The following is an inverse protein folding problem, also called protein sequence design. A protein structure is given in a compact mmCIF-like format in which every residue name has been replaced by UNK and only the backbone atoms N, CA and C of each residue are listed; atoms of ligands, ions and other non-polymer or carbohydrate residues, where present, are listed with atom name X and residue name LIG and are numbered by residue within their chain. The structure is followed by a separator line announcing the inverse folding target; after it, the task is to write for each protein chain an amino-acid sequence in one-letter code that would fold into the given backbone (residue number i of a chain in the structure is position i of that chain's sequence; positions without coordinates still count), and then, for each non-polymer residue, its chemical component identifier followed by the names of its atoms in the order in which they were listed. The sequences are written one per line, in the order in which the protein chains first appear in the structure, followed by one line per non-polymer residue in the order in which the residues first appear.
data_IF_897146258752
#
_entry.id   IF_897146258752
#
_cell.length_a   1.000
_cell.length_b   1.000
_cell.length_c   1.000
_cell.angle_alpha   90.00
_cell.angle_beta   90.00
_cell.angle_gamma   90.00
#
_symmetry.space_group_name_H-M   'P 1'
#
loop_
_entity.id
_entity.type
_entity.pdbx_description
1 polymer ?
#
# COMPACT_ATOMS: atom_id res chain seq x y z
N UNK A 1 -1.25 24.60 -7.78
CA UNK A 1 0.31 24.05 -8.10
C UNK A 1 0.12 22.48 -7.92
N UNK A 2 1.15 21.77 -9.00
CA UNK A 2 0.96 19.99 -8.90
C UNK A 2 2.18 19.83 -7.99
N UNK A 3 2.04 18.88 -7.59
CA UNK A 3 2.63 18.35 -5.98
C UNK A 3 3.66 17.01 -6.95
N UNK A 4 4.67 17.18 -6.55
CA UNK A 4 6.07 16.27 -6.82
C UNK A 4 5.59 15.08 -6.31
N UNK A 5 6.02 13.92 -6.66
CA UNK A 5 5.74 12.54 -5.88
C UNK A 5 6.57 12.45 -4.80
N UNK A 6 7.95 13.52 -4.18
CA UNK A 6 8.73 13.19 -3.37
C UNK A 6 7.57 13.73 -2.44
N UNK A 7 6.68 15.11 -2.89
CA UNK A 7 6.28 15.29 -1.59
C UNK A 7 4.59 14.74 -1.18
N UNK A 8 4.43 14.41 -2.41
CA UNK A 8 2.96 13.16 -1.96
C UNK A 8 3.87 12.14 -1.37
N UNK A 9 4.45 11.94 -1.24
CA UNK A 9 5.35 10.79 -0.07
C UNK A 9 5.18 10.84 1.16
N UNK A 10 6.26 12.38 1.32
CA UNK A 10 5.97 12.75 2.05
C UNK A 10 4.62 13.24 3.55
N UNK A 11 3.65 13.80 2.24
CA UNK A 11 2.14 14.42 2.60
C UNK A 11 1.34 12.69 3.31
N UNK A 12 1.79 11.89 2.85
CA UNK A 12 1.08 10.42 3.08
C UNK A 12 1.90 10.08 4.25
N UNK A 13 2.95 10.15 4.76
CA UNK A 13 3.36 9.11 5.59
C UNK A 13 2.95 10.79 6.63
N UNK A 14 3.22 11.87 6.66
CA UNK A 14 2.80 12.73 7.87
C UNK A 14 1.62 11.93 8.02
N UNK A 15 0.82 12.31 7.03
CA UNK A 15 -0.54 11.67 7.57
C UNK A 15 -0.92 10.66 8.24
N UNK A 16 -0.35 9.44 8.22
CA UNK A 16 0.27 7.88 8.47
C UNK A 16 0.43 8.55 10.34
N UNK A 17 1.53 9.27 10.43
CA UNK A 17 1.97 9.59 11.63
C UNK A 17 1.45 10.08 12.45
N UNK A 18 0.50 10.92 12.11
CA UNK A 18 -0.48 12.04 12.88
C UNK A 18 -1.83 11.01 12.80
N UNK A 19 -2.36 10.07 12.61
CA UNK A 19 -3.24 9.04 13.01
C UNK A 19 -3.07 7.78 13.83
N UNK A 20 -1.13 7.52 13.67
CA UNK A 20 -0.73 7.15 14.64
C UNK A 20 -0.73 7.42 16.03
N UNK A 21 -0.37 8.62 16.27
CA UNK A 21 -0.36 9.30 17.59
C UNK A 21 -1.41 9.80 17.86
N UNK A 22 -2.55 9.89 17.40
CA UNK A 22 -3.80 9.91 17.44
C UNK A 22 -4.38 8.78 18.22
N UNK A 23 -3.59 7.81 17.75
CA UNK A 23 -4.50 6.46 18.66
C UNK A 23 -3.27 5.98 19.93
N UNK A 24 -2.18 7.42 19.99
CA UNK A 24 -1.18 6.48 21.32
C UNK A 24 -0.50 5.85 20.85
N UNK A 25 0.51 6.00 19.66
CA UNK A 25 1.33 5.00 19.85
C UNK A 25 2.59 6.38 19.22
N UNK A 26 3.62 5.96 19.74
CA UNK A 26 4.85 6.77 19.20
C UNK A 26 5.77 6.23 17.50
N UNK A 27 5.80 7.09 16.96
CA UNK A 27 5.94 6.83 15.66
C UNK A 27 7.68 7.88 15.00
N UNK A 28 8.32 6.82 14.88
CA UNK A 28 9.49 7.19 14.01
C UNK A 28 9.70 7.45 12.10
N UNK A 29 9.67 8.39 11.55
CA UNK A 29 9.68 8.32 10.61
C UNK A 29 11.27 7.96 9.77
N UNK A 30 11.30 6.85 9.12
CA UNK A 30 12.92 5.88 8.85
C UNK A 30 13.54 7.10 7.89
N UNK A 31 12.72 7.57 7.08
CA UNK A 31 12.72 8.27 5.68
C UNK A 31 13.65 9.73 6.63
N UNK A 32 13.00 10.31 7.36
CA UNK A 32 14.22 11.38 8.25
C UNK A 32 15.89 11.23 8.70
N UNK A 33 15.79 9.81 9.01
CA UNK A 33 17.09 9.60 9.61
C UNK A 33 18.12 8.86 9.10
N UNK A 34 17.53 7.96 8.20
CA UNK A 34 18.09 7.34 6.88
C UNK A 34 17.82 6.92 5.58
N UNK A 35 18.32 8.09 4.55
CA UNK A 35 17.88 7.69 3.32
C UNK A 35 17.13 6.53 2.55
N UNK A 36 16.36 6.64 1.97
CA UNK A 36 15.93 5.10 1.22
C UNK A 36 15.88 3.47 1.87
N UNK A 37 15.52 3.43 3.60
CA UNK A 37 14.89 2.40 3.73
C UNK A 37 14.27 2.21 3.12
N UNK A 38 14.94 0.51 2.62
CA UNK A 38 13.98 -0.02 1.30
C UNK A 38 12.43 -0.89 1.59
N UNK A 39 12.54 -1.16 2.94
CA UNK A 39 11.12 -1.95 3.03
C UNK A 39 10.22 -1.27 4.23
N UNK A 40 10.46 -0.13 4.62
CA UNK A 40 9.54 0.63 5.39
C UNK A 40 9.85 2.11 5.34
N UNK A 41 8.88 2.91 5.79
CA UNK A 41 8.54 4.39 5.88
C UNK A 41 8.69 4.75 7.34
N UNK A 42 8.06 3.67 8.21
CA UNK A 42 7.56 4.07 9.71
C UNK A 42 8.07 2.75 10.71
N UNK A 43 8.87 3.62 12.04
CA UNK A 43 8.41 2.28 13.35
C UNK A 43 7.19 3.08 13.99
N UNK A 44 6.50 2.06 14.26
CA UNK A 44 5.29 2.48 15.22
C UNK A 44 5.28 1.87 16.65
N UNK A 45 5.47 2.79 17.72
CA UNK A 45 5.89 1.62 18.96
C UNK A 45 5.16 2.15 20.13
N UNK A 46 4.57 1.42 20.73
CA UNK A 46 3.38 0.76 22.01
C UNK A 46 4.43 1.83 22.71
N UNK A 47 4.17 3.03 23.47
CA UNK A 47 5.37 3.57 24.48
C UNK A 47 4.78 2.59 25.59
N UNK A 48 3.96 2.16 26.51
CA UNK A 48 3.45 1.28 27.36
C UNK A 48 4.08 -0.39 27.26
N UNK A 49 4.45 -0.57 26.63
CA UNK A 49 5.04 -2.01 26.28
C UNK A 49 6.45 -2.14 25.50
N UNK A 50 6.48 -1.71 24.92
CA UNK A 50 7.86 -1.08 24.19
C UNK A 50 7.65 -1.63 22.51
N UNK A 51 6.48 -2.98 22.45
CA UNK A 51 6.86 -3.62 21.07
C UNK A 51 6.60 -2.22 19.82
N UNK A 52 7.45 -2.66 18.83
CA UNK A 52 6.92 -2.10 17.85
C UNK A 52 6.68 -2.66 16.40
N UNK A 53 6.43 -2.22 15.61
CA UNK A 53 5.98 -2.47 14.37
C UNK A 53 6.95 -1.67 12.69
N UNK A 54 6.98 -2.46 11.72
CA UNK A 54 7.31 -1.53 10.76
C UNK A 54 6.40 -1.14 9.87
N UNK A 55 6.10 0.23 9.61
CA UNK A 55 4.58 0.28 8.81
C UNK A 55 5.59 0.78 7.60
N UNK A 56 5.24 0.31 5.93
CA UNK A 56 5.30 0.49 4.65
C UNK A 56 3.88 1.53 4.22
N UNK A 57 4.30 2.66 4.04
CA UNK A 57 3.31 3.83 3.03
C UNK A 57 3.75 4.30 1.55
N UNK A 58 2.45 3.59 1.20
CA UNK A 58 2.41 4.18 -0.48
C UNK A 58 1.10 5.07 -0.21
N UNK A 59 1.57 6.84 -0.91
CA UNK A 59 0.71 7.85 -1.58
C UNK A 59 0.33 7.84 -2.93
N UNK A 60 -0.72 7.81 -3.28
CA UNK A 60 -0.94 7.96 -4.73
C UNK A 60 -2.15 9.06 -4.64
N UNK A 61 -2.50 10.11 -5.63
CA UNK A 61 -3.35 10.93 -5.87
C UNK A 61 -4.52 10.66 -7.43
N UNK A 62 -4.35 9.20 -8.05
CA UNK A 62 -4.95 8.77 -8.90
C UNK A 62 -5.82 7.51 -8.02
N UNK A 63 -6.57 6.79 -8.71
CA UNK A 63 -7.05 5.55 -8.40
C UNK A 63 -6.61 4.42 -8.45
N UNK A 64 -5.45 4.77 -9.23
CA UNK A 64 -4.14 3.21 -9.29
C UNK A 64 -2.50 3.80 -8.67
N UNK A 65 -2.86 3.26 -7.08
CA UNK A 65 -1.42 3.64 -6.14
C UNK A 65 -0.61 2.64 -6.64
N UNK A 66 0.81 3.16 -7.44
CA UNK A 66 1.75 2.21 -7.09
C UNK A 66 2.50 1.74 -5.89
N UNK A 67 2.72 0.43 -5.66
CA UNK A 67 3.08 -0.65 -5.07
C UNK A 67 4.68 -0.28 -4.45
N UNK A 68 5.37 0.34 -5.71
CA UNK A 68 7.10 0.60 -5.95
C UNK A 68 7.45 -1.02 -6.60
N UNK A 69 6.86 -1.92 -6.74
CA UNK A 69 7.78 -3.34 -7.53
C UNK A 69 7.07 -3.12 -8.89
N UNK A 70 8.14 -4.19 -9.33
CA UNK A 70 7.53 -4.57 -11.13
C UNK A 70 7.48 -5.91 -11.06
N UNK A 71 6.38 -6.26 -11.70
CA UNK A 71 6.44 -7.60 -12.02
C UNK A 71 6.99 -8.26 -13.39
N UNK A 72 7.45 -9.39 -13.28
CA UNK A 72 7.55 -10.62 -14.52
C UNK A 72 6.69 -9.96 -15.54
N UNK A 73 6.75 -10.67 -16.87
CA UNK A 73 5.52 -10.62 -17.89
C UNK A 73 4.43 -11.76 -17.46
N UNK A 74 4.98 -12.36 -16.68
CA UNK A 74 3.73 -13.63 -15.93
C UNK A 74 3.00 -13.41 -14.63
N UNK A 75 3.29 -12.26 -14.22
CA UNK A 75 2.54 -11.58 -13.63
C UNK A 75 3.67 -12.00 -11.91
N UNK A 76 4.60 -12.88 -12.28
CA UNK A 76 5.58 -12.98 -10.95
C UNK A 76 6.44 -11.48 -10.32
N UNK A 77 6.26 -11.02 -8.73
CA UNK A 77 6.90 -10.41 -8.11
C UNK A 77 8.01 -10.69 -7.45
N UNK A 78 9.33 -10.88 -8.29
CA UNK A 78 10.27 -11.39 -7.53
C UNK A 78 10.25 -11.01 -6.09
N UNK A 79 10.80 -11.88 -4.55
CA UNK A 79 11.28 -11.84 -3.98
C UNK A 79 10.10 -10.83 -2.68
N UNK A 80 8.94 -10.91 -3.03
CA UNK A 80 7.80 -10.55 -2.44
C UNK A 80 7.45 -9.97 -1.28
N UNK A 81 7.88 -11.62 -0.45
CA UNK A 81 7.70 -11.83 1.00
C UNK A 81 8.42 -11.76 1.23
N UNK A 82 9.95 -11.18 0.99
CA UNK A 82 10.97 -10.44 1.82
C UNK A 82 11.07 -9.11 1.74
N UNK A 83 10.39 -8.74 0.58
CA UNK A 83 10.34 -6.97 0.96
C UNK A 83 9.19 -6.23 1.48
N UNK A 84 8.24 -7.33 1.81
CA UNK A 84 6.99 -7.20 2.62
C UNK A 84 7.14 -7.27 4.15
N UNK A 85 7.84 -6.73 4.81
CA UNK A 85 8.30 -7.29 6.36
C UNK A 85 7.40 -6.89 7.50
N UNK A 86 6.45 -5.59 7.19
CA UNK A 86 5.36 -5.68 7.88
C UNK A 86 3.79 -4.93 7.20
N UNK A 87 2.75 -4.20 8.48
CA UNK A 87 1.76 -3.83 7.46
C UNK A 87 1.65 -2.89 6.46
N UNK A 88 1.17 -2.44 5.56
CA UNK A 88 0.71 -1.51 4.32
C UNK A 88 -0.34 -0.60 4.67
N UNK A 89 0.13 0.59 4.96
CA UNK A 89 -0.96 2.01 4.73
C UNK A 89 -0.88 2.45 3.20
N UNK A 90 -1.77 2.22 2.74
CA UNK A 90 -2.05 2.60 0.90
C UNK A 90 -2.92 4.23 1.32
N UNK A 91 -2.27 5.65 1.05
CA UNK A 91 -3.06 6.79 1.20
C UNK A 91 -3.37 7.38 -0.54
N UNK A 92 -4.77 7.10 -0.58
CA UNK A 92 -5.16 8.08 -1.50
C UNK A 92 -5.83 9.07 -1.23
N UNK A 93 -4.86 10.57 -2.12
CA UNK A 93 -5.02 11.81 -1.72
C UNK A 93 -5.77 12.34 -2.58
N UNK A 94 -6.53 13.40 -2.54
CA UNK A 94 -7.40 13.86 -3.58
C UNK A 94 -6.39 15.38 -3.56
N UNK A 95 -5.77 15.83 -4.59
CA UNK A 95 -5.01 17.24 -4.73
C UNK A 95 -5.91 18.39 -4.75
N UNK A 96 -6.72 18.07 -4.90
CA UNK A 96 -7.56 19.83 -4.91
C UNK A 96 -7.80 19.97 -3.48
N UNK A 97 -8.57 19.30 -2.10
CA UNK A 97 -8.88 19.49 -1.32
C UNK A 97 -7.73 19.03 -0.08
N UNK A 98 -6.64 18.02 -0.26
CA UNK A 98 -6.22 17.19 0.57
C UNK A 98 -7.00 15.86 1.07
N UNK A 99 -8.16 15.92 1.07
CA UNK A 99 -9.04 14.77 1.74
C UNK A 99 -7.96 13.64 1.60
N UNK A 100 -7.94 12.81 3.13
CA UNK A 100 -7.35 11.33 2.53
C UNK A 100 -8.38 10.41 2.84
N UNK A 101 -8.22 9.32 1.89
CA UNK A 101 -8.35 7.84 2.15
C UNK A 101 -7.05 6.87 2.88
N UNK A 102 -7.35 6.07 3.75
CA UNK A 102 -6.27 5.34 4.30
C UNK A 102 -7.00 3.68 4.09
N UNK A 103 -5.75 3.00 3.56
CA UNK A 103 -6.42 1.25 3.26
C UNK A 103 -5.11 1.12 4.08
N UNK A 104 -5.43 -0.07 5.17
CA UNK A 104 -4.42 -0.41 5.80
C UNK A 104 -4.52 -1.68 4.94
N UNK A 105 -3.53 -2.61 5.19
CA UNK A 105 -3.43 -4.15 5.20
C UNK A 105 -2.39 -4.53 5.74
N UNK A 106 -2.95 -6.23 6.37
CA UNK A 106 -1.57 -6.62 7.53
C UNK A 106 -0.20 -7.13 6.06
N UNK A 107 0.77 -7.52 6.62
CA UNK A 107 1.52 -8.05 5.55
C UNK A 107 1.13 -9.11 4.54
N UNK A 108 0.25 -10.34 5.20
CA UNK A 108 -0.02 -11.62 4.62
C UNK A 108 -0.86 -11.14 3.41
N UNK A 109 -2.08 -9.81 4.02
CA UNK A 109 -3.06 -9.44 2.87
C UNK A 109 -2.62 -8.77 1.94
N UNK A 110 -1.10 -7.90 2.39
CA UNK A 110 -0.51 -7.75 0.79
C UNK A 110 0.13 -8.23 0.18
N UNK A 111 1.22 -9.24 0.66
CA UNK A 111 1.50 -10.57 -0.12
C UNK A 111 0.24 -11.11 -1.06
N UNK A 112 -0.86 -11.65 -0.55
CA UNK A 112 -1.91 -11.98 -1.40
C UNK A 112 -2.76 -11.04 -2.59
N UNK A 113 -2.57 -10.12 -1.95
CA UNK A 113 -3.24 -8.75 -2.77
C UNK A 113 -2.36 -8.57 -4.17
N UNK A 114 -1.49 -8.32 -3.74
CA UNK A 114 -0.53 -8.05 -4.74
C UNK A 114 -0.42 -9.41 -5.69
N UNK A 115 -0.34 -10.45 -5.07
CA UNK A 115 0.31 -11.34 -5.89
C UNK A 115 -1.00 -11.84 -7.13
N UNK A 116 -2.55 -11.99 -6.01
CA UNK A 116 -3.24 -12.02 -7.32
C UNK A 116 -3.84 -11.08 -8.36
N UNK A 117 -3.32 -9.73 -7.60
CA UNK A 117 -3.49 -8.68 -9.04
C UNK A 117 -2.69 -8.73 -9.91
N UNK A 118 -1.27 -8.77 -9.56
CA UNK A 118 0.03 -9.15 -10.97
C UNK A 118 -0.35 -10.23 -11.37
N UNK A 119 -1.18 -11.44 -11.17
CA UNK A 119 -1.28 -12.63 -11.84
C UNK A 119 -2.56 -12.46 -12.80
N UNK A 120 -3.82 -12.00 -12.06
CA UNK A 120 -4.89 -11.62 -13.19
C UNK A 120 -4.34 -10.74 -13.84
N UNK A 121 -3.74 -9.66 -13.90
CA UNK A 121 -2.95 -8.37 -14.91
C UNK A 121 -2.07 -9.32 -16.09
N UNK A 122 -1.53 -10.00 -15.38
CA UNK A 122 -0.59 -11.15 -16.71
C UNK A 122 -1.71 -12.09 -17.80
N UNK A 123 -2.58 -12.55 -17.14
CA UNK A 123 -2.97 -13.23 -17.74
C UNK A 123 -4.60 -12.30 -18.49
N UNK A 124 -4.84 -11.32 -18.01
CA UNK A 124 -5.69 -10.19 -19.27
C UNK A 124 -4.39 -9.74 -20.21
N UNK A 125 -3.65 -9.57 -20.26
CA UNK A 125 -2.78 -8.70 -20.79
C UNK A 125 -1.60 -9.85 -21.40
N UNK A 126 -1.90 -10.74 -21.29
CA UNK A 126 -0.73 -11.54 -22.09
C UNK A 126 -0.01 -11.59 -23.10
N UNK A 127 -0.40 -11.61 -24.05
CA UNK A 127 0.21 -11.09 -25.37
C UNK A 127 0.44 -9.64 -25.55
N UNK A 128 0.28 -8.52 -24.78
CA UNK A 128 0.33 -7.37 -25.26
C UNK A 128 1.37 -6.71 -23.86
N UNK A 129 1.68 -7.29 -22.74
CA UNK A 129 2.87 -6.68 -21.82
C UNK A 129 4.41 -7.75 -22.89
N UNK A 130 4.83 -6.10 -23.62
CA UNK A 130 5.73 -5.71 -23.73
C UNK A 130 7.03 -5.62 -23.19
N UNK A 131 6.82 -5.37 -21.46
CA UNK A 131 7.71 -5.02 -20.45
C UNK A 131 7.62 -5.55 -19.17
N UNK A 132 8.45 -4.94 -18.31
CA UNK A 132 7.73 -5.60 -16.51
C UNK A 132 6.84 -4.85 -16.16
N UNK A 133 6.09 -4.92 -16.09
CA UNK A 133 4.69 -3.76 -15.63
C UNK A 133 5.15 -3.06 -14.23
N UNK A 134 5.03 -2.07 -13.81
CA UNK A 134 4.76 -1.78 -12.34
C UNK A 134 3.46 -2.19 -11.80
N UNK A 135 3.52 -2.65 -10.58
CA UNK A 135 2.73 -3.08 -9.58
C UNK A 135 1.95 -1.84 -9.35
N UNK A 136 0.75 -1.34 -9.67
CA UNK A 136 -0.67 -0.88 -9.34
C UNK A 136 -1.70 -1.54 -8.47
N UNK A 137 -2.06 -0.52 -7.70
CA UNK A 137 -3.09 -1.09 -6.74
C UNK A 137 -3.97 -0.10 -6.95
N UNK A 138 -5.48 -0.65 -7.53
CA UNK A 138 -6.84 0.03 -7.18
C UNK A 138 -7.29 0.63 -6.05
N UNK A 139 -7.93 1.68 -5.69
CA UNK A 139 -8.21 2.57 -4.91
C UNK A 139 -9.76 1.42 -4.65
N UNK A 140 -10.39 0.79 -5.84
CA UNK A 140 -11.65 -0.01 -6.12
C UNK A 140 -11.46 -1.51 -5.15
N UNK A 141 -10.65 -1.96 -5.93
CA UNK A 141 -10.07 -2.85 -5.32
C UNK A 141 -9.56 -2.88 -3.48
N UNK A 142 -8.99 -2.01 -3.25
CA UNK A 142 -8.67 -1.89 -1.91
C UNK A 142 -9.72 -1.76 -1.08
N UNK A 143 -11.11 -1.11 -1.64
CA UNK A 143 -12.20 -0.86 -0.47
C UNK A 143 -13.01 -2.59 -1.06
N UNK A 144 -12.53 -3.52 -1.68
CA UNK A 144 -13.32 -4.92 -1.69
C UNK A 144 -14.00 -4.95 -2.64
N UNK A 145 -14.28 -4.31 -3.90
CA UNK A 145 -14.57 -4.28 -4.94
C UNK A 145 -13.92 -4.53 -5.94
N UNK A 146 -14.71 -5.15 -7.18
CA UNK A 146 -14.23 -5.43 -8.26
C UNK A 146 -13.69 -4.48 -9.71
N UNK A 147 -13.26 -4.68 -10.46
CA UNK A 147 -13.20 -3.74 -11.67
C UNK A 147 -12.87 -4.97 -13.10
N UNK A 148 -13.55 -4.65 -13.94
CA UNK A 148 -12.92 -4.81 -15.41
C UNK A 148 -12.45 -3.92 -15.66
N UNK A 149 -10.72 -4.30 -16.46
CA UNK A 149 -9.94 -3.34 -16.71
C UNK A 149 -10.31 -3.04 -18.66
N UNK A 150 -10.79 -3.68 -18.99
CA UNK A 150 -11.87 -3.36 -20.57
C UNK A 150 -12.84 -4.40 -20.33
N UNK A 151 -13.52 -4.35 -21.40
CA UNK A 151 -14.84 -5.07 -21.98
C UNK A 151 -14.21 -6.62 -22.56
N UNK A 152 -13.33 -7.19 -22.93
CA UNK A 152 -12.46 -7.84 -23.03
C UNK A 152 -11.60 -8.89 -22.11
N UNK A 153 -11.68 -7.97 -20.77
CA UNK A 153 -10.63 -8.63 -19.79
C UNK A 153 -11.74 -9.31 -18.65
N UNK A 154 -11.36 -10.47 -18.47
CA UNK A 154 -12.14 -11.39 -17.05
C UNK A 154 -12.05 -10.06 -15.77
N UNK A 155 -13.30 -9.93 -14.77
CA UNK A 155 -13.43 -9.31 -14.13
C UNK A 155 -12.24 -9.66 -12.81
N UNK A 156 -11.44 -8.57 -12.28
CA UNK A 156 -10.70 -8.63 -11.13
C UNK A 156 -11.96 -8.90 -9.95
N UNK A 157 -11.56 -10.01 -8.68
CA UNK A 157 -12.04 -9.69 -7.63
C UNK A 157 -11.39 -9.42 -6.67
N UNK A 158 -11.08 -8.51 -5.81
CA UNK A 158 -10.54 -8.16 -4.51
C UNK A 158 -10.54 -9.66 -3.94
N UNK A 159 -9.09 -9.71 -3.23
CA UNK A 159 -9.10 -10.69 -2.70
C UNK A 159 -9.36 -10.79 -1.08
N UNK A 160 -9.91 -9.14 -0.45
CA UNK A 160 -8.95 -8.82 0.92
C UNK A 160 -10.89 -9.26 1.67
N UNK A 161 -11.05 -10.12 2.89
CA UNK A 161 -12.33 -10.47 3.11
C UNK A 161 -12.80 -9.54 3.83
N UNK A 162 -11.92 -8.41 4.27
CA UNK A 162 -12.16 -7.26 5.80
C UNK A 162 -12.41 -6.06 4.75
N UNK A 163 -12.76 -5.12 5.41
CA UNK A 163 -12.96 -3.77 4.93
C UNK A 163 -11.48 -3.56 5.07
N UNK A 164 -10.64 -2.53 3.99
CA UNK A 164 -9.36 -2.03 4.23
C UNK A 164 -9.19 -1.17 5.04
N UNK A 165 -10.53 0.16 4.38
CA UNK A 165 -10.39 1.69 4.62
C UNK A 165 -10.61 2.30 6.26
N UNK A 166 -9.79 2.16 6.83
CA UNK A 166 -9.99 3.29 8.05
C UNK A 166 -9.26 1.87 9.15
N UNK A 167 -8.94 0.94 8.81
CA UNK A 167 -8.71 -0.63 9.91
C UNK A 167 -7.34 -0.45 11.06
N UNK A 168 -7.31 0.34 11.23
CA UNK A 168 -5.72 0.74 11.66
C UNK A 168 -5.77 -0.81 13.14
N UNK A 169 -6.52 -1.45 13.38
CA UNK A 169 -6.33 -2.24 14.12
C UNK A 169 -5.24 -3.12 14.03
N UNK A 170 -5.02 -3.69 12.35
CA UNK A 170 -4.24 -4.24 11.87
C UNK A 170 -3.27 -3.84 11.86
N UNK A 171 -2.91 -2.47 12.75
CA UNK A 171 -1.36 -2.36 12.92
C UNK A 171 -1.54 -2.48 14.74
N UNK A 172 -2.08 -2.13 14.73
CA UNK A 172 -2.72 -1.85 16.25
C UNK A 172 -2.80 -3.22 17.46
N UNK A 173 -2.98 -4.03 16.90
CA UNK A 173 -3.03 -5.29 17.46
C UNK A 173 -1.82 -6.06 17.64
N UNK A 174 -0.88 -5.45 16.88
CA UNK A 174 0.98 -5.98 16.38
C UNK A 174 1.54 -5.60 17.63
N UNK A 175 0.81 -4.02 18.58
CA UNK A 175 1.49 -3.67 19.44
C UNK A 175 1.22 -3.79 21.04
N UNK A 176 -0.07 -4.84 21.00
CA UNK A 176 -0.52 -5.16 22.07
C UNK A 176 0.52 -6.34 22.78
#
# INVERSE_FOLDING_TARGET
MKLTNKQKGVIGETAVVLELLKRGFDVININNSYLNYKNADLICMNPNNGKSVMVQVKTGTTLNILAGFTSERNGIVPNLEEKIIGPWVFVFMNEKDFNMEFYILTKEETIEFIKTSCDWYANAYKRKLKSKPRVGVEVKWLKGGSSNATKLHPEYKSTLHQPSKDNWWKITELLK
#
